data_IF_425804506690
#
_entry.id   IF_425804506690
#
_cell.length_a   1.000
_cell.length_b   1.000
_cell.length_c   1.000
_cell.angle_alpha   90.00
_cell.angle_beta   90.00
_cell.angle_gamma   90.00
#
_symmetry.space_group_name_H-M   'P 1'
#
loop_
_entity.id
_entity.type
_entity.pdbx_description
1 polymer ?
#
# COMPACT_ATOMS: atom_id res chain seq x y z
N UNK A 1 -2.10 22.81 -30.66
CA UNK A 1 -1.86 22.69 -29.13
C UNK A 1 -1.05 21.39 -28.81
N UNK A 2 1.06 21.47 -28.56
CA UNK A 2 1.13 20.61 -28.08
C UNK A 2 1.34 20.41 -26.77
N UNK A 3 0.35 19.89 -25.99
CA UNK A 3 0.37 19.84 -24.76
C UNK A 3 1.63 18.75 -24.43
N UNK A 4 2.64 19.37 -24.43
CA UNK A 4 4.20 18.67 -23.80
C UNK A 4 3.84 17.72 -23.00
N UNK A 5 3.59 16.37 -23.32
CA UNK A 5 3.29 15.21 -22.03
C UNK A 5 4.82 15.24 -21.09
N UNK A 6 4.50 15.74 -20.19
CA UNK A 6 5.71 16.07 -19.22
C UNK A 6 5.88 15.02 -18.15
N UNK A 7 6.94 13.73 -18.32
CA UNK A 7 6.67 12.59 -17.24
C UNK A 7 7.21 13.23 -16.03
N UNK A 8 6.81 13.48 -14.46
CA UNK A 8 7.66 13.06 -13.15
C UNK A 8 7.96 12.16 -12.72
N UNK A 9 8.98 12.79 -12.11
CA UNK A 9 9.76 11.44 -11.38
C UNK A 9 9.10 11.73 -10.12
N UNK A 10 9.04 10.58 -9.60
CA UNK A 10 8.53 10.85 -7.93
C UNK A 10 9.15 9.81 -7.14
N UNK A 11 9.90 10.31 -5.97
CA UNK A 11 11.01 9.22 -5.03
C UNK A 11 9.99 9.72 -3.80
N UNK A 12 9.92 8.01 -3.24
CA UNK A 12 9.08 8.30 -2.16
C UNK A 12 10.63 7.44 -0.73
N UNK A 13 10.37 8.18 0.41
CA UNK A 13 11.47 8.28 1.39
C UNK A 13 10.22 8.04 2.49
N UNK A 14 11.22 7.39 3.32
CA UNK A 14 10.69 7.18 4.84
C UNK A 14 9.62 6.17 5.43
N UNK A 15 9.15 5.53 4.36
CA UNK A 15 8.47 4.16 4.56
C UNK A 15 8.95 3.36 5.37
N UNK A 16 8.31 2.75 6.73
CA UNK A 16 8.35 1.99 8.02
C UNK A 16 7.18 0.97 7.66
N UNK A 17 7.54 -0.86 7.54
CA UNK A 17 6.79 -1.49 7.90
C UNK A 17 6.92 -2.44 8.53
N UNK A 18 5.31 -2.61 9.22
CA UNK A 18 5.33 -3.98 10.06
C UNK A 18 4.56 -4.82 9.49
N UNK A 19 5.76 -6.37 9.67
CA UNK A 19 4.85 -7.64 9.50
C UNK A 19 4.69 -8.52 10.17
N UNK A 20 3.99 -8.71 10.83
CA UNK A 20 3.81 -9.88 11.97
C UNK A 20 2.88 -11.11 11.59
N UNK A 21 2.92 -12.05 11.97
CA UNK A 21 2.42 -13.24 11.77
C UNK A 21 2.60 -14.44 12.11
N UNK A 22 1.80 -15.72 11.90
CA UNK A 22 2.04 -16.90 12.20
C UNK A 22 2.05 -17.85 11.29
N UNK A 23 3.39 -18.91 11.37
CA UNK A 23 3.58 -20.29 10.51
C UNK A 23 3.34 -21.45 10.94
N UNK A 24 2.70 -22.05 10.32
CA UNK A 24 2.39 -23.26 10.79
C UNK A 24 2.95 -24.97 9.73
N UNK A 25 3.50 -25.80 10.02
CA UNK A 25 3.45 -27.14 9.08
C UNK A 25 3.01 -28.11 9.92
N UNK A 26 2.86 -28.89 9.25
CA UNK A 26 2.47 -30.26 10.03
C UNK A 26 2.67 -31.37 9.14
N UNK A 27 3.26 -32.52 9.26
CA UNK A 27 2.78 -33.92 8.03
C UNK A 27 2.72 -34.78 9.16
N UNK A 28 1.67 -35.11 8.52
CA UNK A 28 1.26 -37.03 8.74
C UNK A 28 1.07 -37.96 8.23
N UNK A 29 1.86 -39.26 8.47
CA UNK A 29 1.72 -40.59 7.75
C UNK A 29 0.24 -41.02 7.63
N UNK A 30 -0.18 -41.12 6.68
CA UNK A 30 -1.67 -41.88 6.76
C UNK A 30 -2.06 -43.36 6.14
N UNK A 31 -1.69 -44.67 7.09
CA UNK A 31 -1.34 -45.91 6.74
C UNK A 31 0.43 -45.87 5.82
N UNK A 32 0.70 -46.82 5.25
CA UNK A 32 1.93 -47.22 4.48
C UNK A 32 2.14 -46.59 3.40
N UNK A 33 1.39 -45.47 2.65
CA UNK A 33 1.51 -45.22 1.75
C UNK A 33 1.64 -43.77 0.94
N UNK A 34 0.19 -42.93 2.44
CA UNK A 34 -0.13 -42.15 2.10
C UNK A 34 0.94 -41.01 3.13
N UNK A 35 0.64 -39.75 2.92
CA UNK A 35 1.34 -38.64 3.59
C UNK A 35 0.29 -37.35 3.34
N UNK A 36 0.05 -36.84 4.55
CA UNK A 36 -0.70 -35.90 4.22
C UNK A 36 0.07 -34.60 5.04
N UNK A 37 0.14 -33.38 3.79
CA UNK A 37 1.15 -32.46 4.49
C UNK A 37 0.33 -31.22 4.77
N UNK A 38 0.15 -30.15 5.71
CA UNK A 38 -0.48 -28.69 5.41
C UNK A 38 0.68 -27.98 5.86
N UNK A 39 0.14 -26.88 5.24
CA UNK A 39 1.03 -25.46 5.61
C UNK A 39 0.03 -24.62 5.77
N UNK A 40 0.50 -23.80 6.54
CA UNK A 40 -0.86 -22.40 6.92
C UNK A 40 0.20 -21.44 7.46
N UNK A 41 0.10 -19.97 6.74
CA UNK A 41 0.55 -18.67 6.99
C UNK A 41 -0.56 -17.91 6.90
N UNK A 42 -0.32 -17.06 8.27
CA UNK A 42 -1.45 -15.97 8.63
C UNK A 42 -0.77 -14.72 9.15
N UNK A 43 -0.65 -13.48 8.19
CA UNK A 43 0.07 -12.54 8.33
C UNK A 43 -1.01 -11.30 8.77
N UNK A 44 -0.63 -10.22 9.76
CA UNK A 44 -0.96 -8.87 9.28
C UNK A 44 0.12 -7.76 8.69
N UNK A 45 0.63 -7.21 7.73
CA UNK A 45 1.38 -6.86 6.37
C UNK A 45 0.78 -5.12 6.62
N UNK A 46 1.34 -4.19 7.17
CA UNK A 46 0.73 -2.54 7.42
C UNK A 46 2.18 -1.49 6.88
N UNK A 47 1.81 -0.29 6.46
CA UNK A 47 2.32 0.32 7.06
C UNK A 47 2.62 1.06 8.25
N UNK A 48 3.59 1.25 8.93
CA UNK A 48 3.32 2.63 10.18
C UNK A 48 3.22 3.50 10.23
N UNK A 49 4.07 4.09 8.92
CA UNK A 49 4.32 5.68 8.82
C UNK A 49 3.44 6.10 7.44
N UNK A 50 3.55 7.62 7.24
CA UNK A 50 3.59 8.34 6.11
C UNK A 50 4.49 8.55 5.29
N UNK A 51 4.53 8.08 4.08
CA UNK A 51 5.52 8.40 3.56
C UNK A 51 5.95 10.00 3.03
N UNK A 52 6.95 10.11 2.76
CA UNK A 52 7.77 11.74 2.39
C UNK A 52 7.86 11.07 0.44
N UNK A 53 7.29 12.25 -0.10
CA UNK A 53 7.23 12.61 -1.80
C UNK A 53 7.92 13.90 -1.87
N UNK A 54 8.82 12.94 -3.02
CA UNK A 54 9.36 14.30 -4.02
C UNK A 54 9.07 14.26 -4.87
N UNK A 55 8.57 14.75 -5.60
CA UNK A 55 8.00 15.15 -7.48
C UNK A 55 8.41 16.39 -7.98
N UNK A 56 9.76 16.22 -9.19
CA UNK A 56 10.33 16.40 -10.38
C UNK A 56 9.61 16.42 -11.85
N UNK A 57 9.58 17.51 -12.51
CA UNK A 57 9.81 17.17 -13.87
C UNK A 57 11.17 16.40 -14.26
N UNK A 58 10.45 15.31 -15.13
CA UNK A 58 11.95 15.01 -15.98
C UNK A 58 12.65 15.78 -17.06
N UNK A 59 12.28 16.94 -17.68
CA UNK A 59 12.59 17.57 -18.57
C UNK A 59 12.70 19.12 -18.12
N UNK A 60 12.87 19.07 -16.36
CA UNK A 60 13.30 20.51 -15.67
C UNK A 60 12.21 21.57 -15.85
N UNK A 61 11.03 21.55 -16.02
CA UNK A 61 9.96 21.79 -16.21
C UNK A 61 9.11 22.76 -14.87
N UNK A 62 8.77 23.98 -14.56
CA UNK A 62 8.09 24.00 -13.50
C UNK A 62 6.46 23.19 -13.20
N UNK A 63 6.89 22.83 -11.74
CA UNK A 63 5.61 22.16 -12.03
C UNK A 63 4.76 23.06 -11.41
N UNK A 64 4.45 24.00 -10.60
CA UNK A 64 4.09 24.80 -9.88
C UNK A 64 4.55 26.17 -9.90
N UNK A 65 3.68 27.45 -9.83
CA UNK A 65 4.13 28.91 -9.45
C UNK A 65 3.60 29.23 -8.53
N UNK A 66 4.47 30.13 -7.53
CA UNK A 66 4.05 30.82 -6.41
C UNK A 66 4.50 32.45 -6.53
N UNK A 67 4.21 33.06 -5.51
CA UNK A 67 4.63 34.21 -5.31
C UNK A 67 6.29 34.35 -5.69
N UNK A 68 7.07 33.77 -5.14
CA UNK A 68 8.18 33.61 -4.84
C UNK A 68 9.33 33.12 -6.27
N UNK A 69 8.13 32.49 -7.21
CA UNK A 69 8.73 32.26 -8.72
C UNK A 69 8.31 31.10 -9.06
N UNK A 70 8.91 29.87 -9.92
CA UNK A 70 8.51 29.21 -10.59
C UNK A 70 9.29 27.65 -9.31
N UNK A 71 8.43 26.93 -9.40
CA UNK A 71 8.44 25.83 -8.36
C UNK A 71 8.83 24.41 -9.03
N UNK A 72 9.87 23.94 -9.14
CA UNK A 72 10.58 22.58 -9.97
C UNK A 72 10.04 21.84 -9.22
N UNK A 73 10.49 21.22 -7.87
CA UNK A 73 10.35 20.20 -6.85
C UNK A 73 9.18 20.39 -5.90
N UNK A 74 8.11 19.42 -5.69
CA UNK A 74 6.79 19.20 -5.13
C UNK A 74 7.58 18.33 -3.93
N UNK A 75 7.14 18.80 -2.79
CA UNK A 75 7.40 17.92 -1.64
C UNK A 75 5.72 17.71 -0.74
N UNK A 76 5.19 16.54 -0.34
CA UNK A 76 4.10 16.53 0.52
C UNK A 76 4.72 14.77 0.58
N UNK A 77 3.52 14.62 2.15
CA UNK A 77 2.92 13.88 2.64
C UNK A 77 2.39 12.92 1.95
N UNK A 78 2.54 11.45 1.85
CA UNK A 78 1.70 10.44 0.91
C UNK A 78 1.13 9.57 2.49
N UNK A 79 -0.19 9.60 2.41
CA UNK A 79 -1.06 8.94 3.62
C UNK A 79 -1.27 7.27 3.46
N UNK A 80 -0.28 7.06 3.73
CA UNK A 80 -0.41 5.34 3.89
C UNK A 80 -0.31 4.93 4.99
N UNK A 81 -0.12 5.22 6.08
CA UNK A 81 -0.41 4.54 7.55
C UNK A 81 -0.90 3.83 8.18
N UNK A 82 -1.18 2.91 8.45
CA UNK A 82 -2.36 1.60 8.44
C UNK A 82 -3.04 0.74 7.32
N UNK A 83 -2.67 1.43 6.04
CA UNK A 83 -2.37 0.49 5.15
C UNK A 83 -2.09 -0.63 4.90
N UNK A 84 -2.70 -2.00 4.59
CA UNK A 84 -2.34 -2.88 3.97
C UNK A 84 -0.89 -3.07 2.94
N UNK A 85 -0.19 -4.12 2.75
CA UNK A 85 1.15 -4.16 2.32
C UNK A 85 0.78 -4.81 1.21
N UNK A 86 1.11 -4.39 -0.34
CA UNK A 86 0.19 -5.30 -1.08
C UNK A 86 1.60 -6.29 -1.91
N UNK A 87 2.44 -6.59 -1.58
CA UNK A 87 3.70 -7.26 -1.74
C UNK A 87 3.20 -9.20 -1.76
N UNK A 88 2.24 -9.49 -1.40
CA UNK A 88 1.60 -11.07 -1.50
C UNK A 88 0.28 -10.70 -0.57
N UNK A 89 -0.51 -12.39 -0.52
CA UNK A 89 -1.28 -12.57 0.10
C UNK A 89 -0.81 -12.44 1.81
N UNK A 90 -1.85 -12.25 2.83
CA UNK A 90 -1.93 -12.48 4.02
C UNK A 90 -2.00 -12.99 4.71
N UNK A 91 -3.10 -14.48 4.02
CA UNK A 91 -3.41 -15.97 4.15
C UNK A 91 -2.96 -16.25 2.91
N UNK A 92 -1.92 -17.29 3.50
CA UNK A 92 -1.54 -18.22 2.62
C UNK A 92 -1.75 -20.05 3.33
N UNK A 93 -2.07 -21.16 2.83
CA UNK A 93 -2.11 -22.69 2.74
C UNK A 93 -1.91 -23.08 1.68
N UNK A 94 -1.39 -24.30 2.44
CA UNK A 94 -1.02 -25.45 1.00
C UNK A 94 -1.60 -26.78 1.96
N UNK A 95 -2.47 -27.18 0.93
CA UNK A 95 -2.57 -29.02 1.86
C UNK A 95 -1.80 -29.96 0.49
N UNK A 96 -1.31 -31.34 0.60
CA UNK A 96 -0.76 -31.63 -0.02
C UNK A 96 -0.93 -33.18 0.49
N UNK A 97 -1.34 -33.98 -0.11
CA UNK A 97 -1.47 -35.67 -0.42
C UNK A 97 -0.70 -36.39 -1.24
N UNK A 98 0.49 -36.63 -0.19
CA UNK A 98 1.94 -37.47 -1.45
C UNK A 98 1.14 -39.20 -1.57
N UNK A 99 1.36 -39.80 -2.22
CA UNK A 99 1.30 -41.26 -2.51
C UNK A 99 2.51 -41.64 -2.87
N UNK A 100 3.16 -42.85 -2.10
CA UNK A 100 4.22 -43.90 -2.84
C UNK A 100 3.96 -45.21 -2.33
N UNK A 101 4.07 -45.71 -3.75
CA UNK A 101 4.60 -47.19 -3.30
C UNK A 101 5.82 -47.70 -3.16
N UNK A 102 5.82 -49.01 -3.24
CA UNK A 102 7.25 -49.75 -2.68
C UNK A 102 7.79 -49.91 -4.34
N UNK A 103 6.96 -50.40 -5.01
CA UNK A 103 7.15 -50.34 -7.06
C UNK A 103 7.78 -49.01 -7.46
N UNK A 104 8.25 -48.33 -6.56
CA UNK A 104 8.66 -46.73 -7.25
C UNK A 104 8.16 -45.75 -8.04
N UNK A 105 6.59 -46.00 -7.80
CA UNK A 105 5.72 -44.66 -8.26
C UNK A 105 5.31 -44.31 -7.29
N UNK A 106 5.05 -42.75 -7.64
CA UNK A 106 4.22 -42.30 -6.84
C UNK A 106 3.50 -41.29 -7.57
N UNK A 107 2.48 -40.22 -6.48
CA UNK A 107 1.57 -39.16 -7.12
C UNK A 107 0.97 -37.99 -5.82
N UNK A 108 1.25 -36.56 -6.37
CA UNK A 108 1.45 -35.74 -5.41
C UNK A 108 0.24 -34.77 -5.61
N UNK A 109 -0.63 -34.76 -5.03
CA UNK A 109 -2.16 -34.08 -5.01
C UNK A 109 -2.05 -32.67 -4.20
N UNK A 110 -1.87 -31.17 -4.43
CA UNK A 110 -1.65 -30.42 -3.87
C UNK A 110 -2.96 -29.20 -3.90
N UNK A 111 -3.30 -28.52 -3.08
CA UNK A 111 -3.98 -27.30 -3.16
C UNK A 111 -3.46 -26.50 -2.63
N UNK A 112 -3.71 -25.40 -3.14
CA UNK A 112 -3.56 -23.81 -2.60
C UNK A 112 -4.06 -23.41 -2.94
N UNK A 113 -4.61 -22.48 -1.57
CA UNK A 113 -5.10 -21.28 -1.06
C UNK A 113 -4.47 -20.13 -0.74
N UNK A 114 -4.97 -18.58 -1.29
CA UNK A 114 -4.47 -17.79 -0.52
C UNK A 114 -5.37 -16.29 -0.67
N UNK A 115 -5.77 -15.83 0.70
CA UNK A 115 -6.31 -14.76 0.86
C UNK A 115 -5.88 -13.60 1.17
N UNK A 116 -6.42 -12.28 0.98
CA UNK A 116 -5.99 -10.91 1.74
C UNK A 116 -5.14 -10.71 0.80
N UNK A 117 -5.10 -10.53 -0.47
CA UNK A 117 -4.14 -9.55 -1.19
C UNK A 117 -5.15 -8.30 -1.23
N UNK A 118 -3.82 -7.58 -1.25
CA UNK A 118 -4.34 -6.02 -1.61
C UNK A 118 -3.92 -5.48 -2.80
N UNK A 119 -4.19 -4.44 -3.14
CA UNK A 119 -3.82 -3.59 -4.30
C UNK A 119 -2.67 -2.62 -3.83
N UNK A 120 -1.97 -2.20 -4.64
CA UNK A 120 -0.85 -1.26 -4.52
C UNK A 120 -1.75 0.35 -4.29
N UNK A 121 -1.41 0.93 -3.82
CA UNK A 121 -1.47 2.58 -3.38
C UNK A 121 -0.81 3.31 -4.45
N UNK A 122 -1.79 4.32 -5.24
CA UNK A 122 -1.27 5.19 -5.92
C UNK A 122 -1.02 6.21 -5.12
N UNK A 123 0.23 6.25 -5.39
CA UNK A 123 1.30 7.54 -4.30
C UNK A 123 0.75 9.35 -4.36
N UNK A 124 -0.04 9.28 -5.80
CA UNK A 124 0.23 10.55 -6.57
C UNK A 124 -1.45 10.73 -5.80
N UNK A 125 -2.51 9.81 -5.54
CA UNK A 125 -3.97 10.05 -5.53
C UNK A 125 -3.98 10.05 -3.90
N UNK A 126 -2.93 9.76 -3.17
CA UNK A 126 -2.63 9.72 -1.46
C UNK A 126 -2.02 10.96 -1.17
N UNK A 127 -1.36 11.83 -1.40
CA UNK A 127 -1.10 13.10 -1.26
C UNK A 127 -1.43 13.97 -0.33
N UNK A 128 -1.01 14.57 0.50
CA UNK A 128 -1.61 15.38 1.75
C UNK A 128 -2.64 16.67 0.77
N UNK A 129 -2.01 17.16 0.15
CA UNK A 129 -2.01 18.65 -0.40
C UNK A 129 -3.49 18.15 -1.25
N UNK A 130 -3.39 17.15 -1.82
CA UNK A 130 -4.96 16.74 -2.65
C UNK A 130 -6.10 17.07 -1.73
N UNK A 131 -5.87 16.90 -0.07
CA UNK A 131 -6.93 16.51 0.68
C UNK A 131 -7.06 17.69 1.73
N UNK A 132 -6.26 18.63 1.70
CA UNK A 132 -6.43 19.89 2.51
C UNK A 132 -6.01 20.69 1.39
N UNK A 133 -5.84 21.03 0.60
CA UNK A 133 -5.56 22.16 -0.23
C UNK A 133 -4.43 22.56 -0.05
N UNK A 134 -3.34 22.32 1.05
CA UNK A 134 -1.67 22.69 1.35
C UNK A 134 -0.72 21.23 1.05
N UNK A 135 0.34 21.38 0.72
CA UNK A 135 1.20 20.51 0.94
C UNK A 135 2.01 20.53 2.39
N UNK A 136 2.92 19.47 2.20
CA UNK A 136 3.32 18.99 3.71
C UNK A 136 4.22 20.38 4.27
N UNK A 137 5.17 20.62 2.57
CA UNK A 137 5.95 21.67 3.02
C UNK A 137 5.33 23.31 2.91
N UNK A 138 4.08 23.50 3.08
CA UNK A 138 3.03 24.65 3.51
C UNK A 138 2.68 25.28 2.34
N UNK A 139 3.05 24.80 0.70
CA UNK A 139 2.53 24.85 -0.44
C UNK A 139 1.17 25.03 -1.06
N UNK A 140 0.97 25.77 -1.54
CA UNK A 140 -0.70 25.43 -2.35
C UNK A 140 -0.83 24.69 -3.35
N UNK A 141 -2.17 23.93 -3.22
CA UNK A 141 -1.84 23.30 -4.70
C UNK A 141 -2.93 23.53 -5.66
N UNK A 142 -2.15 24.03 -6.28
CA UNK A 142 -3.14 25.27 -7.64
C UNK A 142 -4.30 24.12 -8.34
N UNK A 143 -5.53 24.92 -8.68
CA UNK A 143 -6.50 23.69 -9.20
C UNK A 143 -7.30 23.08 -8.04
N UNK A 144 -7.16 23.23 -6.95
CA UNK A 144 -7.57 22.14 -6.04
C UNK A 144 -9.19 21.92 -6.07
N UNK A 145 -9.45 20.91 -6.05
CA UNK A 145 -11.01 20.74 -6.80
C UNK A 145 -11.14 19.91 -4.76
N UNK A 146 -11.29 21.11 -3.94
CA UNK A 146 -11.46 20.34 -2.43
C UNK A 146 -12.96 19.58 -2.05
N UNK A 147 -13.84 19.31 -2.98
CA UNK A 147 -15.00 18.95 -3.26
C UNK A 147 -14.78 17.29 -3.59
N UNK A 148 -14.31 16.84 -4.25
CA UNK A 148 -13.79 15.54 -4.80
C UNK A 148 -13.21 14.78 -3.51
N UNK A 149 -12.04 15.35 -2.69
CA UNK A 149 -11.21 14.71 -1.81
C UNK A 149 -11.69 14.69 -0.10
N UNK A 150 -12.53 16.06 -0.18
CA UNK A 150 -13.28 16.10 1.10
C UNK A 150 -14.12 15.28 1.49
N UNK A 151 -14.93 14.78 0.62
CA UNK A 151 -15.87 13.83 1.30
C UNK A 151 -14.88 11.92 1.78
N UNK A 152 -13.18 11.90 1.13
CA UNK A 152 -12.63 10.58 1.84
C UNK A 152 -11.95 11.10 2.97
N UNK A 153 -11.91 12.24 3.76
CA UNK A 153 -11.81 12.52 5.01
C UNK A 153 -12.72 12.61 6.11
N UNK A 154 -12.09 11.91 7.28
CA UNK A 154 -12.97 11.38 8.23
C UNK A 154 -13.46 12.83 8.60
N UNK A 155 -14.73 13.04 9.59
CA UNK A 155 -14.77 14.27 9.97
C UNK A 155 -15.51 14.10 11.33
N UNK A 156 -15.73 14.38 12.54
CA UNK A 156 -16.14 14.58 13.56
C UNK A 156 -17.91 14.80 13.06
N UNK A 157 -18.59 14.87 14.58
CA UNK A 157 -20.08 14.94 14.44
C UNK A 157 -20.44 16.45 14.29
N UNK A 158 -19.31 16.97 14.51
CA UNK A 158 -19.61 18.32 14.58
C UNK A 158 -19.02 19.22 12.97
N UNK A 159 -18.56 18.14 12.30
CA UNK A 159 -18.14 18.28 10.62
C UNK A 159 -16.44 18.75 10.59
N UNK A 160 -15.91 18.37 11.88
CA UNK A 160 -14.69 19.40 11.51
C UNK A 160 -14.19 18.18 11.39
N UNK A 161 -12.50 18.38 10.80
CA UNK A 161 -11.61 17.43 10.41
C UNK A 161 -11.13 16.53 11.28
N UNK A 162 -11.21 15.21 11.63
CA UNK A 162 -10.37 14.48 12.38
C UNK A 162 -8.93 14.13 12.03
N UNK A 163 -8.00 14.79 12.91
CA UNK A 163 -6.36 13.95 12.82
C UNK A 163 -5.90 13.50 13.77
N UNK A 164 -5.12 12.78 12.62
CA UNK A 164 -4.34 11.37 13.62
C UNK A 164 -3.37 12.42 14.52
N UNK A 165 -2.79 11.53 15.43
CA UNK A 165 -1.58 11.51 16.41
C UNK A 165 -0.38 12.65 15.96
N UNK A 166 -0.32 12.83 14.67
CA UNK A 166 0.48 13.17 13.80
C UNK A 166 -0.07 14.87 13.35
N UNK A 167 -1.09 15.17 12.86
CA UNK A 167 -1.69 15.97 12.71
C UNK A 167 -2.12 16.27 11.03
N UNK A 168 -2.32 14.69 10.51
CA UNK A 168 -2.62 14.41 9.32
C UNK A 168 -4.07 14.06 9.57
N UNK A 169 -4.89 14.50 9.12
CA UNK A 169 -6.28 14.14 8.45
C UNK A 169 -6.51 12.44 8.13
N UNK A 170 -7.50 11.98 8.78
CA UNK A 170 -8.23 10.77 8.72
C UNK A 170 -8.46 10.36 8.03
N UNK A 171 -7.99 9.58 7.31
CA UNK A 171 -9.40 9.15 5.84
C UNK A 171 -10.56 7.86 6.51
N UNK A 172 -11.50 8.49 5.62
CA UNK A 172 -12.76 7.17 5.49
C UNK A 172 -11.85 5.33 4.88
N UNK A 173 -12.40 4.79 5.30
CA UNK A 173 -11.98 3.58 4.51
C UNK A 173 -12.92 2.80 4.44
#
# INVERSE_FOLDING_TARGET
DDEARTFVNQSLTGISRRHMGVEAAAAVKLGLYFTLTGVLSVGDYRYTNNAYAITSAENGMALAENVDGPIYELRDSVLIKGLRVSTGPQVNSSLKLSFFHPDMWFADITVNYFDWSYLDYAPARRMKGLFTGVRADGSAVNGWYGDTYTNAIEKDEAGNIVYDQYGVPELKY
#
